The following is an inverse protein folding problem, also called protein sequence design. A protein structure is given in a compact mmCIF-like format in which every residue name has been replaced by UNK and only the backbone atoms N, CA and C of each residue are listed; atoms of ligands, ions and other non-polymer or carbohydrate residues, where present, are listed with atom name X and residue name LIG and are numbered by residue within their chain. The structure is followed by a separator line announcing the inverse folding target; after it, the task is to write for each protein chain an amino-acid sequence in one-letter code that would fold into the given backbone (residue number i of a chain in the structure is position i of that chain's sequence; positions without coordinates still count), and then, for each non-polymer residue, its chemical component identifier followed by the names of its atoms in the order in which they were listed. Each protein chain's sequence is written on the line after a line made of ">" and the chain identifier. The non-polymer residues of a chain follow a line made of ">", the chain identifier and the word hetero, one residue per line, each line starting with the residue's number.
data_IF_549456597792
#
_entry.id   IF_549456597792
#
_cell.length_a   1.000
_cell.length_b   1.000
_cell.length_c   1.000
_cell.angle_alpha   90.00
_cell.angle_beta   90.00
_cell.angle_gamma   90.00
#
_symmetry.space_group_name_H-M   'P 1'
#
loop_
_entity.id
_entity.type
_entity.pdbx_description
1 polymer ?
#
# COMPACT_ATOMS: atom_id res chain seq x y z
N UNK A 1 -15.59 -65.15 -20.95
CA UNK A 1 -15.85 -65.94 -19.56
C UNK A 1 -16.39 -64.84 -18.53
N UNK A 2 -16.89 -64.53 -17.30
CA UNK A 2 -17.16 -64.89 -16.57
C UNK A 2 -16.53 -64.81 -14.90
N UNK A 3 -16.60 -63.70 -14.46
CA UNK A 3 -17.24 -63.90 -13.24
C UNK A 3 -16.05 -64.85 -12.28
N UNK A 4 -16.03 -63.99 -10.69
CA UNK A 4 -17.14 -63.03 -9.27
C UNK A 4 -16.09 -62.75 -8.61
N UNK A 5 -16.78 -62.16 -7.58
CA UNK A 5 -16.97 -62.23 -6.21
C UNK A 5 -15.56 -61.57 -5.33
N UNK A 6 -16.23 -60.69 -4.15
CA UNK A 6 -15.82 -60.31 -3.14
C UNK A 6 -15.92 -61.85 -1.78
N UNK A 7 -15.09 -61.19 -0.87
CA UNK A 7 -15.68 -61.04 0.58
C UNK A 7 -15.15 -59.91 1.43
N UNK A 8 -16.09 -59.86 2.50
CA UNK A 8 -15.35 -58.43 3.71
C UNK A 8 -15.02 -58.99 4.90
N UNK A 9 -14.91 -58.34 5.79
CA UNK A 9 -14.61 -58.59 7.27
C UNK A 9 -13.80 -57.08 7.47
N UNK A 10 -14.69 -56.40 8.48
CA UNK A 10 -15.47 -56.06 9.61
C UNK A 10 -15.02 -56.17 10.47
N UNK A 11 -15.76 -55.28 11.72
CA UNK A 11 -15.84 -55.71 13.49
C UNK A 11 -14.37 -55.45 14.26
N UNK A 12 -14.12 -54.84 14.98
CA UNK A 12 -15.19 -54.04 16.49
C UNK A 12 -14.10 -53.24 16.93
N UNK A 13 -15.41 -52.33 17.69
CA UNK A 13 -14.93 -51.17 18.66
C UNK A 13 -14.26 -51.01 20.09
N UNK A 14 -14.57 -49.75 20.76
CA UNK A 14 -14.82 -50.09 21.85
C UNK A 14 -14.93 -48.53 22.18
N UNK A 15 -15.44 -48.39 23.18
CA UNK A 15 -16.49 -47.16 23.69
C UNK A 15 -15.88 -47.07 24.99
N UNK A 16 -15.48 -45.69 25.96
CA UNK A 16 -15.91 -45.69 27.30
C UNK A 16 -16.67 -44.32 27.56
N UNK A 17 -17.51 -44.13 28.36
CA UNK A 17 -18.27 -42.74 28.51
C UNK A 17 -17.49 -43.30 30.00
N UNK A 18 -17.22 -42.06 30.76
CA UNK A 18 -17.88 -41.45 32.12
C UNK A 18 -18.01 -40.07 32.34
N UNK A 19 -19.31 -39.44 32.61
CA UNK A 19 -19.41 -38.14 33.23
C UNK A 19 -19.65 -37.73 34.58
N UNK A 20 -19.62 -36.36 34.46
CA UNK A 20 -19.92 -35.69 35.64
C UNK A 20 -19.15 -35.66 37.08
N UNK A 21 -18.43 -34.48 36.91
CA UNK A 21 -18.76 -33.61 38.65
C UNK A 21 -18.62 -31.84 38.05
N UNK A 22 -19.45 -31.42 38.57
CA UNK A 22 -19.85 -29.79 39.16
C UNK A 22 -19.16 -29.19 39.96
N UNK A 23 -17.60 -28.34 39.47
CA UNK A 23 -17.62 -27.67 41.32
C UNK A 23 -16.84 -26.24 40.20
N UNK A 24 -17.20 -25.47 40.97
CA UNK A 24 -16.50 -24.20 40.50
C UNK A 24 -15.27 -23.79 40.88
N UNK A 25 -14.50 -23.19 40.15
CA UNK A 25 -12.95 -22.76 40.86
C UNK A 25 -12.71 -21.39 40.44
N UNK A 26 -13.15 -20.10 41.24
CA UNK A 26 -12.87 -18.68 40.92
C UNK A 26 -11.00 -18.73 40.88
N UNK A 27 -10.60 -18.60 39.83
CA UNK A 27 -8.94 -18.46 39.57
C UNK A 27 -8.50 -16.84 40.03
N UNK A 28 -8.26 -16.52 40.96
CA UNK A 28 -7.70 -15.70 41.74
C UNK A 28 -6.43 -15.66 41.58
N UNK A 29 -5.35 -14.66 40.64
CA UNK A 29 -4.32 -14.41 40.61
C UNK A 29 -3.68 -13.63 41.95
N UNK A 30 -3.18 -14.01 42.81
CA UNK A 30 -2.75 -13.96 43.83
C UNK A 30 -1.51 -13.62 43.85
N UNK A 31 -1.55 -11.75 43.64
CA UNK A 31 -0.22 -11.12 43.77
C UNK A 31 0.40 -11.10 45.11
N UNK A 32 1.24 -11.69 45.09
CA UNK A 32 1.88 -11.33 46.65
C UNK A 32 3.11 -10.02 46.42
N UNK A 33 2.37 -9.04 47.14
CA UNK A 33 3.42 -8.04 47.02
C UNK A 33 4.17 -8.09 48.32
N UNK A 34 5.76 -7.70 48.17
CA UNK A 34 6.35 -7.72 49.04
C UNK A 34 6.65 -6.35 49.43
N UNK A 35 6.07 -6.51 50.85
CA UNK A 35 6.23 -4.53 51.36
C UNK A 35 8.17 -4.93 51.87
N UNK A 36 8.77 -3.65 51.93
CA UNK A 36 9.86 -3.28 51.90
C UNK A 36 9.73 -2.11 52.68
N UNK A 37 9.65 -2.35 53.99
CA UNK A 37 8.94 -0.87 54.66
C UNK A 37 10.29 0.26 54.71
N UNK A 38 10.34 1.51 54.42
CA UNK A 38 10.93 2.49 54.06
C UNK A 38 10.26 3.79 54.56
N UNK A 39 11.05 4.48 55.09
CA UNK A 39 10.06 5.60 55.92
C UNK A 39 9.72 6.98 55.30
N UNK A 40 8.77 7.45 55.56
CA UNK A 40 8.20 8.59 54.56
C UNK A 40 8.87 9.74 54.43
N UNK A 41 10.51 9.98 55.17
CA UNK A 41 11.09 11.15 55.00
C UNK A 41 12.33 11.32 54.95
N UNK A 42 12.45 11.03 53.46
CA UNK A 42 13.55 11.12 52.30
C UNK A 42 13.33 11.00 51.22
N UNK A 43 12.16 12.01 50.69
CA UNK A 43 11.94 12.00 49.68
C UNK A 43 12.10 13.84 48.73
N UNK A 44 12.11 14.54 49.76
CA UNK A 44 12.17 15.74 49.57
C UNK A 44 13.33 17.05 48.88
N UNK A 45 14.59 16.10 49.29
CA UNK A 45 15.95 16.77 49.26
C UNK A 45 16.88 16.48 48.37
N UNK A 46 16.08 15.84 47.04
CA UNK A 46 16.77 15.16 45.92
C UNK A 46 16.55 15.42 44.67
N UNK A 47 15.56 16.77 44.70
CA UNK A 47 14.81 17.75 43.68
C UNK A 47 15.19 18.82 43.37
N UNK A 48 15.65 19.73 44.45
CA UNK A 48 16.46 21.07 44.43
C UNK A 48 17.93 21.19 43.89
N UNK A 49 18.35 20.32 44.45
CA UNK A 49 19.76 20.26 43.80
C UNK A 49 20.32 19.83 42.43
N UNK A 50 19.19 19.61 41.30
CA UNK A 50 19.05 19.53 40.23
C UNK A 50 19.04 20.68 39.36
N UNK A 51 18.15 21.59 39.82
CA UNK A 51 17.81 22.53 39.41
C UNK A 51 18.61 23.64 39.42
N UNK A 52 19.44 24.54 40.66
CA UNK A 52 20.36 25.57 40.92
C UNK A 52 21.38 25.26 39.88
N UNK A 53 21.66 24.63 39.52
CA UNK A 53 23.14 24.08 38.84
C UNK A 53 23.11 24.52 37.10
N UNK A 54 21.82 24.64 36.79
CA UNK A 54 21.85 25.49 35.34
C UNK A 54 21.65 26.25 35.31
N UNK A 55 21.55 27.47 36.14
CA UNK A 55 21.73 28.96 36.51
C UNK A 55 22.47 29.63 36.38
N UNK A 56 24.09 29.46 36.11
CA UNK A 56 24.92 29.81 36.05
C UNK A 56 26.16 29.69 35.05
N UNK A 57 25.94 31.03 33.71
CA UNK A 57 26.69 30.69 32.61
C UNK A 57 26.49 32.29 31.92
N UNK A 58 26.96 33.18 32.20
CA UNK A 58 26.23 34.62 31.55
C UNK A 58 27.48 35.01 30.63
N UNK A 59 27.42 33.84 29.48
CA UNK A 59 27.43 35.07 28.21
C UNK A 59 26.54 35.47 27.00
N UNK A 60 26.90 36.04 25.96
CA UNK A 60 25.81 36.48 25.01
C UNK A 60 24.39 36.95 24.82
N UNK A 61 24.48 37.92 25.11
CA UNK A 61 23.58 38.98 24.77
C UNK A 61 23.44 39.21 23.21
N UNK A 62 22.42 39.90 22.33
CA UNK A 62 21.95 40.01 21.31
C UNK A 62 22.48 39.10 20.08
N UNK A 63 21.56 38.66 19.02
CA UNK A 63 21.25 39.21 17.88
C UNK A 63 19.38 39.19 17.85
N UNK A 64 18.69 40.03 17.20
CA UNK A 64 17.52 39.69 16.77
C UNK A 64 17.72 39.86 15.12
N UNK A 65 17.25 38.34 15.10
CA UNK A 65 17.24 37.55 13.60
C UNK A 65 17.17 36.21 13.40
N UNK A 66 16.68 36.08 12.64
CA UNK A 66 15.94 34.52 12.31
C UNK A 66 15.11 34.02 13.48
N UNK A 67 14.10 33.21 13.04
CA UNK A 67 13.40 32.53 13.76
C UNK A 67 13.74 31.22 13.42
N UNK A 68 14.87 31.09 14.08
CA UNK A 68 15.10 29.50 13.97
C UNK A 68 14.12 28.47 13.96
N UNK A 69 13.17 27.60 13.09
CA UNK A 69 12.48 26.49 13.07
C UNK A 69 13.35 25.57 14.12
N UNK A 70 12.42 25.72 15.52
CA UNK A 70 12.40 24.90 16.41
C UNK A 70 12.17 23.32 15.50
N UNK A 71 12.77 22.54 15.00
CA UNK A 71 12.53 20.80 14.75
C UNK A 71 11.84 20.06 15.85
N UNK A 72 10.62 20.04 16.54
CA UNK A 72 10.08 19.33 17.22
C UNK A 72 10.70 17.99 16.74
N UNK A 73 11.31 17.24 18.10
CA UNK A 73 11.64 15.93 17.58
C UNK A 73 10.70 15.48 16.66
N UNK A 74 10.88 14.80 15.35
CA UNK A 74 10.09 14.53 14.31
C UNK A 74 9.34 13.28 14.82
N UNK A 75 8.14 13.40 14.95
CA UNK A 75 6.76 12.82 15.03
C UNK A 75 7.06 11.60 13.88
N UNK A 76 7.70 10.52 14.37
CA UNK A 76 8.03 9.31 13.14
C UNK A 76 6.36 9.13 12.34
N UNK A 77 5.55 9.64 12.91
CA UNK A 77 3.72 9.53 11.92
C UNK A 77 3.73 10.51 11.38
N UNK A 78 4.48 11.61 10.99
CA UNK A 78 3.96 12.96 10.48
C UNK A 78 4.02 12.62 8.97
N UNK A 79 3.72 13.07 7.92
CA UNK A 79 3.75 13.66 7.08
C UNK A 79 4.93 14.17 6.27
N UNK A 80 5.48 13.60 5.63
CA UNK A 80 7.05 14.25 5.20
C UNK A 80 7.18 15.31 4.58
N UNK A 81 7.69 16.14 4.57
CA UNK A 81 7.61 17.41 4.14
C UNK A 81 8.82 18.03 2.62
N UNK A 82 8.03 18.86 2.07
CA UNK A 82 8.80 18.50 0.86
C UNK A 82 9.09 17.56 -0.10
N UNK A 83 10.13 17.45 -1.39
CA UNK A 83 10.23 16.04 -2.19
C UNK A 83 11.68 15.38 -1.32
N UNK A 84 11.57 13.98 -1.80
CA UNK A 84 12.87 13.31 -1.79
C UNK A 84 14.20 13.01 -3.07
N UNK A 85 15.30 13.31 -2.67
CA UNK A 85 15.95 13.30 -3.63
C UNK A 85 15.41 11.91 -4.59
N UNK A 86 15.62 11.96 -5.71
CA UNK A 86 15.09 10.46 -6.36
C UNK A 86 16.91 9.67 -6.22
N UNK A 87 16.94 8.52 -6.23
CA UNK A 87 18.00 7.51 -5.77
C UNK A 87 18.05 6.85 -6.78
N UNK A 88 18.65 6.93 -8.61
CA UNK A 88 18.05 5.76 -9.53
C UNK A 88 19.21 4.31 -8.66
N UNK A 89 18.37 3.04 -9.83
CA UNK A 89 19.55 2.00 -9.85
C UNK A 89 20.83 2.14 -10.04
N UNK A 90 21.73 1.55 -9.56
CA UNK A 90 23.21 1.39 -10.08
C UNK A 90 23.27 0.12 -11.17
N UNK A 91 23.31 0.57 -12.39
CA UNK A 91 23.50 -0.31 -13.68
C UNK A 91 24.79 -1.11 -13.19
N UNK A 92 24.55 -2.27 -13.27
CA UNK A 92 25.68 -3.29 -13.60
C UNK A 92 25.75 -4.46 -15.13
N UNK A 93 26.50 -4.82 -15.26
CA UNK A 93 26.86 -6.00 -16.14
C UNK A 93 27.45 -7.23 -15.65
N UNK A 94 26.19 -8.24 -15.55
CA UNK A 94 26.29 -9.46 -15.18
C UNK A 94 25.03 -10.04 -15.86
N UNK A 95 26.42 -10.84 -17.07
CA UNK A 95 25.47 -11.80 -17.80
C UNK A 95 24.95 -13.20 -17.30
N UNK A 96 25.19 -13.70 -15.76
CA UNK A 96 25.01 -14.73 -14.92
C UNK A 96 23.28 -14.17 -14.35
N UNK A 97 23.11 -13.01 -13.86
CA UNK A 97 21.53 -12.09 -13.52
C UNK A 97 20.85 -12.39 -14.78
N UNK A 98 21.94 -11.99 -16.33
CA UNK A 98 20.30 -11.86 -17.30
C UNK A 98 20.33 -13.74 -17.55
N UNK A 99 20.98 -14.05 -17.19
CA UNK A 99 20.78 -15.90 -17.54
C UNK A 99 19.26 -16.10 -16.68
N UNK A 100 19.73 -15.63 -15.42
CA UNK A 100 18.92 -16.32 -14.26
C UNK A 100 17.44 -15.99 -14.53
N UNK A 101 17.32 -14.12 -14.70
CA UNK A 101 15.97 -13.64 -15.13
C UNK A 101 15.03 -14.01 -16.07
N UNK A 102 15.60 -15.12 -16.87
CA UNK A 102 14.44 -16.05 -18.02
C UNK A 102 13.90 -15.40 -18.75
N UNK A 103 12.69 -15.05 -18.60
CA UNK A 103 11.50 -14.12 -19.24
C UNK A 103 11.07 -12.57 -18.38
N UNK A 104 11.74 -12.53 -17.30
CA UNK A 104 11.69 -11.52 -16.59
C UNK A 104 12.52 -9.94 -16.85
N UNK A 105 11.53 -8.91 -17.19
CA UNK A 105 12.80 -7.39 -17.54
C UNK A 105 13.63 -7.59 -16.29
N UNK A 106 14.17 -6.15 -16.83
CA UNK A 106 15.10 -5.67 -15.51
C UNK A 106 16.74 -5.34 -16.50
N UNK A 107 17.25 -5.87 -17.77
CA UNK A 107 18.05 -5.96 -18.14
C UNK A 107 19.27 -4.71 -17.51
N UNK A 108 20.30 -5.11 -17.16
CA UNK A 108 21.63 -3.96 -16.34
C UNK A 108 21.50 -3.75 -15.12
N UNK A 109 19.99 -4.11 -14.64
CA UNK A 109 19.38 -3.86 -13.25
C UNK A 109 20.77 -5.15 -12.40
N UNK A 110 20.58 -4.48 -11.59
CA UNK A 110 21.01 -5.41 -10.04
C UNK A 110 19.97 -6.33 -9.53
N UNK A 111 20.37 -7.24 -9.26
CA UNK A 111 19.50 -8.74 -9.06
C UNK A 111 18.48 -8.24 -7.91
N UNK A 112 18.77 -7.71 -6.98
CA UNK A 112 17.43 -6.86 -5.20
C UNK A 112 16.30 -6.49 -6.33
N UNK A 113 16.29 -5.95 -7.50
CA UNK A 113 15.18 -5.62 -7.43
C UNK A 113 14.26 -5.93 -8.34
N UNK A 114 14.33 -6.99 -8.55
CA UNK A 114 13.27 -8.43 -8.80
C UNK A 114 12.94 -8.18 -10.22
N UNK A 115 12.91 -7.13 -11.00
CA UNK A 115 12.78 -7.13 -12.63
C UNK A 115 11.35 -6.94 -12.69
N UNK A 116 10.66 -7.48 -14.06
CA UNK A 116 9.32 -7.38 -14.26
C UNK A 116 8.45 -8.21 -15.10
N UNK A 117 7.59 -8.42 -15.31
CA UNK A 117 6.80 -9.41 -16.56
C UNK A 117 6.41 -8.42 -17.77
N UNK A 118 6.54 -8.50 -19.24
CA UNK A 118 6.17 -7.71 -20.15
C UNK A 118 4.74 -7.29 -20.05
N UNK A 119 3.88 -7.94 -19.24
CA UNK A 119 2.54 -7.59 -18.57
C UNK A 119 2.57 -8.12 -17.63
N UNK A 120 1.72 -7.95 -16.47
CA UNK A 120 1.51 -9.08 -15.98
C UNK A 120 -0.46 -8.88 -15.44
N UNK A 121 -1.08 -9.55 -15.80
CA UNK A 121 -2.47 -9.54 -15.89
C UNK A 121 -3.21 -9.66 -14.04
N UNK A 122 -2.27 -10.51 -13.68
CA UNK A 122 -3.27 -10.64 -11.78
C UNK A 122 -2.53 -9.34 -11.18
N UNK A 123 -2.15 -8.35 -11.67
CA UNK A 123 -1.74 -6.97 -10.80
C UNK A 123 -2.23 -5.66 -11.65
N UNK A 124 -3.41 -6.08 -12.44
CA UNK A 124 -4.38 -5.10 -13.06
C UNK A 124 -5.56 -5.90 -12.93
N UNK A 125 -6.77 -4.63 -12.38
CA UNK A 125 -7.80 -4.97 -12.17
C UNK A 125 -8.97 -3.55 -12.70
N UNK A 126 -9.00 -3.36 -13.89
CA UNK A 126 -9.93 -2.44 -14.02
C UNK A 126 -10.96 -2.17 -13.40
N UNK A 127 -12.11 -3.16 -12.91
CA UNK A 127 -13.11 -3.17 -12.15
C UNK A 127 -12.72 -2.15 -10.71
N UNK A 128 -11.72 -2.28 -10.22
CA UNK A 128 -11.62 -2.08 -8.83
C UNK A 128 -10.46 -0.28 -9.07
N UNK A 129 -10.17 -0.42 -10.56
CA UNK A 129 -9.53 0.97 -10.77
C UNK A 129 -10.88 2.11 -10.93
N UNK A 130 -11.60 1.73 -11.48
CA UNK A 130 -13.07 2.08 -11.65
C UNK A 130 -13.98 2.46 -9.98
N UNK A 131 -13.98 1.30 -9.62
CA UNK A 131 -14.28 1.77 -7.87
C UNK A 131 -13.94 2.30 -7.02
N UNK A 132 -12.26 2.70 -7.40
CA UNK A 132 -11.56 3.92 -6.40
C UNK A 132 -12.01 5.10 -6.98
N UNK A 133 -12.10 5.06 -8.02
CA UNK A 133 -12.58 6.40 -8.85
C UNK A 133 -13.69 7.12 -8.88
N UNK A 134 -14.90 6.06 -9.07
CA UNK A 134 -16.77 6.14 -8.69
C UNK A 134 -17.00 6.31 -7.29
N UNK A 135 -16.34 5.55 -6.53
CA UNK A 135 -16.96 4.90 -4.90
C UNK A 135 -16.48 5.82 -4.52
N UNK A 136 -14.99 5.57 -4.26
CA UNK A 136 -13.88 6.29 -3.41
C UNK A 136 -13.21 7.95 -3.64
N UNK A 137 -13.69 8.25 -4.49
CA UNK A 137 -13.63 9.67 -5.02
C UNK A 137 -12.39 9.73 -5.42
N UNK A 138 -11.09 8.81 -5.43
CA UNK A 138 -9.53 8.61 -6.17
C UNK A 138 -9.16 9.82 -7.48
N UNK A 139 -8.60 10.83 -7.12
CA UNK A 139 -8.32 12.06 -8.37
C UNK A 139 -7.04 11.91 -8.55
N UNK A 140 -6.10 11.56 -7.38
CA UNK A 140 -4.63 11.37 -7.33
C UNK A 140 -4.02 10.26 -6.94
N UNK A 141 -3.41 9.71 -7.77
CA UNK A 141 -2.47 8.43 -7.28
C UNK A 141 -0.92 8.32 -7.05
N UNK A 142 -0.41 6.88 -6.63
CA UNK A 142 0.96 6.98 -6.39
C UNK A 142 1.18 5.93 -6.10
N UNK A 143 1.63 5.41 -7.75
CA UNK A 143 1.95 4.02 -7.93
C UNK A 143 3.21 3.40 -7.72
N UNK A 144 4.06 2.75 -6.75
CA UNK A 144 5.04 2.25 -6.02
C UNK A 144 5.29 1.12 -6.38
N UNK A 145 6.45 1.21 -7.30
CA UNK A 145 6.71 -0.17 -7.99
C UNK A 145 5.65 -0.79 -9.13
N UNK A 146 5.66 0.29 -9.93
CA UNK A 146 4.72 0.28 -11.03
C UNK A 146 5.23 -0.39 -12.30
N UNK A 147 6.81 -0.46 -12.41
CA UNK A 147 7.26 -1.48 -13.46
C UNK A 147 7.02 -0.71 -14.80
N UNK A 148 6.37 -1.10 -16.07
CA UNK A 148 6.27 -0.25 -17.17
C UNK A 148 4.84 0.19 -17.29
N UNK A 149 4.69 0.71 -16.21
CA UNK A 149 3.34 1.38 -15.78
C UNK A 149 2.09 1.13 -16.77
N UNK A 150 1.76 -0.21 -16.47
CA UNK A 150 -0.46 -0.64 -17.11
C UNK A 150 -1.08 -0.40 -16.22
N UNK A 151 -0.96 0.18 -14.87
CA UNK A 151 -1.62 0.31 -13.88
C UNK A 151 -1.45 1.75 -14.05
N UNK A 152 -0.35 2.43 -13.80
CA UNK A 152 -0.40 3.66 -13.98
C UNK A 152 -0.85 4.83 -14.94
N UNK A 153 -1.00 3.98 -15.92
CA UNK A 153 -1.29 4.50 -17.28
C UNK A 153 -2.82 4.59 -18.11
N UNK A 154 -3.07 3.42 -17.47
CA UNK A 154 -4.99 3.36 -17.27
C UNK A 154 -4.71 4.46 -16.24
N UNK A 155 -4.86 4.97 -15.40
CA UNK A 155 -5.31 6.21 -14.33
C UNK A 155 -5.19 7.28 -14.71
N UNK A 156 -4.03 7.33 -15.48
CA UNK A 156 -3.32 8.68 -16.46
C UNK A 156 -4.17 8.98 -17.56
N UNK A 157 -4.78 8.04 -18.57
CA UNK A 157 -5.68 8.39 -19.39
C UNK A 157 -7.33 8.76 -18.99
N UNK A 158 -7.70 8.44 -17.37
CA UNK A 158 -8.94 8.45 -17.25
C UNK A 158 -8.49 9.60 -16.70
N UNK A 159 -7.37 10.45 -16.46
CA UNK A 159 -7.95 12.36 -15.94
C UNK A 159 -7.18 12.20 -14.47
N UNK A 160 -6.81 11.18 -13.82
CA UNK A 160 -5.65 10.60 -12.46
C UNK A 160 -4.80 11.50 -12.88
N UNK A 161 -4.30 12.20 -11.42
CA UNK A 161 -3.07 13.36 -11.22
C UNK A 161 -2.03 11.88 -10.78
N UNK A 162 -1.16 11.36 -11.77
CA UNK A 162 -0.61 10.05 -11.38
C UNK A 162 0.75 10.63 -11.43
N UNK A 163 1.62 9.69 -10.45
CA UNK A 163 2.94 9.85 -10.08
C UNK A 163 3.47 8.26 -9.87
N UNK A 164 4.54 8.02 -10.60
CA UNK A 164 5.30 6.64 -10.02
C UNK A 164 6.43 6.61 -9.88
N UNK A 165 7.01 5.67 -8.96
CA UNK A 165 8.22 5.57 -8.41
C UNK A 165 8.45 3.99 -8.87
N UNK A 166 9.74 3.85 -9.49
CA UNK A 166 10.11 2.64 -9.77
C UNK A 166 11.62 2.57 -10.19
N UNK A 167 12.08 0.69 -9.44
CA UNK A 167 12.84 0.79 -9.64
C UNK A 167 14.19 0.48 -10.35
N UNK A 168 13.32 -0.44 -11.10
CA UNK A 168 14.30 -0.80 -12.60
C UNK A 168 14.51 -0.20 -14.16
N UNK A 169 15.64 -0.03 -14.08
CA UNK A 169 15.91 1.14 -15.10
C UNK A 169 15.40 0.68 -16.75
N UNK A 170 15.30 -0.82 -17.21
CA UNK A 170 14.69 -1.33 -17.96
C UNK A 170 13.50 -1.43 -17.85
N UNK A 171 12.62 -1.21 -17.26
CA UNK A 171 11.40 -0.62 -16.89
C UNK A 171 11.20 0.91 -17.22
N UNK A 172 12.08 1.55 -16.14
CA UNK A 172 11.76 2.90 -17.23
C UNK A 172 12.30 3.16 -18.67
N UNK A 173 13.08 2.04 -19.43
CA UNK A 173 12.98 2.74 -20.90
C UNK A 173 12.39 2.07 -21.62
N UNK A 174 11.26 0.85 -21.01
CA UNK A 174 10.14 0.73 -21.62
C UNK A 174 9.21 1.14 -21.38
N UNK A 175 8.75 1.94 -20.51
CA UNK A 175 7.45 2.45 -19.66
C UNK A 175 6.52 2.68 -21.05
N UNK A 176 5.02 2.74 -20.42
CA UNK A 176 3.78 2.82 -21.33
C UNK A 176 3.38 4.04 -21.06
N UNK A 177 3.89 4.90 -20.10
CA UNK A 177 3.04 5.83 -19.52
C UNK A 177 3.46 6.96 -20.14
N UNK A 178 2.03 7.86 -20.57
CA UNK A 178 1.91 8.88 -21.38
C UNK A 178 2.84 9.95 -20.71
N UNK A 179 3.60 11.12 -20.94
CA UNK A 179 4.39 11.67 -20.51
C UNK A 179 5.14 11.86 -19.74
N UNK A 180 5.98 10.31 -19.49
CA UNK A 180 6.80 9.94 -18.75
C UNK A 180 7.63 11.17 -18.17
N UNK A 181 8.09 11.91 -18.68
CA UNK A 181 9.40 12.95 -17.63
C UNK A 181 8.35 13.82 -16.01
N UNK A 182 7.14 14.02 -16.59
CA UNK A 182 5.89 14.52 -15.56
C UNK A 182 5.62 13.73 -14.61
N UNK A 183 5.63 12.52 -15.01
CA UNK A 183 5.16 11.51 -13.56
C UNK A 183 5.68 10.20 -13.34
N UNK A 184 6.99 9.83 -14.04
CA UNK A 184 7.55 8.82 -13.44
C UNK A 184 9.25 9.02 -12.76
N UNK A 185 9.75 8.42 -11.74
CA UNK A 185 10.70 8.31 -10.78
C UNK A 185 11.10 7.31 -11.44
N UNK A 186 12.57 6.93 -11.55
CA UNK A 186 13.23 6.08 -11.53
C UNK A 186 13.96 6.29 -9.52
N UNK A 187 13.36 5.23 -9.03
CA UNK A 187 13.70 5.04 -7.52
C UNK A 187 14.15 4.07 -6.79
N UNK A 188 15.31 3.39 -6.46
CA UNK A 188 15.97 2.28 -5.97
C UNK A 188 15.81 2.53 -4.39
N UNK A 189 14.35 1.73 -4.46
CA UNK A 189 14.36 1.75 -2.48
C UNK A 189 15.08 0.99 -1.38
N UNK A 190 16.29 0.35 -1.96
CA UNK A 190 17.23 -0.22 -1.53
C UNK A 190 18.46 1.11 -1.21
N UNK A 191 18.64 1.83 -1.59
CA UNK A 191 19.29 3.39 -1.53
C UNK A 191 18.95 4.51 -0.57
N UNK A 192 17.83 4.78 -0.38
CA UNK A 192 17.45 5.49 0.44
C UNK A 192 15.80 5.68 0.58
N UNK A 193 15.26 6.42 1.35
CA UNK A 193 13.91 6.76 1.32
C UNK A 193 13.48 7.88 0.27
N UNK A 194 11.89 7.99 -0.01
CA UNK A 194 11.70 8.22 -1.45
C UNK A 194 9.57 8.41 -0.80
N UNK A 195 9.74 10.27 -1.64
CA UNK A 195 8.02 10.53 -1.60
C UNK A 195 8.43 11.83 -2.46
N UNK A 196 7.10 11.90 -2.86
CA UNK A 196 6.78 13.35 -3.91
C UNK A 196 6.46 14.35 -2.68
N UNK A 197 6.39 15.47 -3.74
CA UNK A 197 6.54 16.70 -2.57
C UNK A 197 4.64 17.17 -2.10
N UNK A 198 3.17 17.05 -2.97
CA UNK A 198 2.73 16.88 -2.40
C UNK A 198 1.52 15.25 -2.05
N UNK A 199 0.78 15.29 -1.50
CA UNK A 199 -0.37 14.39 -0.93
C UNK A 199 -0.99 13.85 -2.04
N UNK A 200 -1.59 12.44 -1.92
CA UNK A 200 -2.34 11.94 -2.96
C UNK A 200 -3.50 11.36 -2.38
N UNK A 201 -4.38 10.62 -3.08
CA UNK A 201 -5.80 10.16 -2.50
C UNK A 201 -5.69 9.19 -2.39
N UNK A 202 -4.61 7.98 -3.01
CA UNK A 202 -4.35 7.10 -2.73
C UNK A 202 -2.75 6.29 -3.36
N UNK A 203 -2.32 5.35 -2.53
CA UNK A 203 -1.37 4.55 -3.26
C UNK A 203 -1.07 3.34 -3.46
N UNK A 204 -0.66 2.68 -4.58
CA UNK A 204 -0.89 1.19 -5.30
C UNK A 204 0.59 0.84 -5.02
N UNK A 205 0.58 -0.44 -4.59
CA UNK A 205 1.86 -1.51 -4.62
C UNK A 205 1.81 -2.48 -4.57
N UNK A 206 1.59 -2.83 -5.94
CA UNK A 206 0.85 -4.34 -6.09
C UNK A 206 2.23 -5.25 -6.62
N UNK A 207 2.07 -6.44 -6.38
CA UNK A 207 3.39 -7.10 -6.06
C UNK A 207 4.68 -6.23 -6.23
N UNK A 208 4.88 -6.02 -5.14
CA UNK A 208 5.94 -5.10 -4.34
C UNK A 208 6.56 -5.15 -3.15
N UNK A 209 5.72 -5.29 -2.33
CA UNK A 209 6.56 -5.47 -0.96
C UNK A 209 7.72 -6.40 -0.77
N UNK A 210 7.02 -8.04 -1.64
CA UNK A 210 7.62 -8.76 -1.07
C UNK A 210 9.03 -8.91 -1.77
N UNK A 211 9.77 -7.58 -2.41
CA UNK A 211 10.41 -7.64 -3.46
C UNK A 211 12.04 -6.97 -2.58
N UNK A 212 11.00 -6.15 -1.41
CA UNK A 212 12.08 -5.12 -0.95
C UNK A 212 12.20 -5.57 0.79
N UNK A 213 13.45 -5.95 1.27
CA UNK A 213 13.91 -6.23 2.35
C UNK A 213 13.66 -5.61 3.35
N UNK A 214 13.42 -6.07 4.55
CA UNK A 214 12.78 -5.71 6.19
C UNK A 214 13.53 -4.07 6.10
N UNK A 215 14.88 -4.28 6.51
CA UNK A 215 15.51 -3.14 6.32
C UNK A 215 15.47 -1.97 5.66
N UNK A 216 14.79 -2.10 4.35
CA UNK A 216 14.28 -0.54 3.80
C UNK A 216 12.79 -0.41 4.05
N UNK A 217 12.20 -1.33 4.89
CA UNK A 217 10.48 -1.15 4.69
C UNK A 217 10.54 0.61 5.04
N UNK A 218 11.03 1.27 5.62
CA UNK A 218 11.35 2.42 5.80
C UNK A 218 11.11 3.40 4.67
N UNK A 219 11.58 3.41 3.84
CA UNK A 219 11.72 4.19 2.65
C UNK A 219 10.72 3.97 1.25
N UNK A 220 10.19 2.99 1.56
CA UNK A 220 8.68 3.37 0.64
C UNK A 220 7.95 3.73 1.28
N UNK A 221 7.78 3.10 2.88
CA UNK A 221 6.64 3.66 3.85
C UNK A 221 6.57 5.21 4.19
N UNK A 222 8.09 5.83 3.79
CA UNK A 222 7.59 6.97 3.52
C UNK A 222 7.05 7.83 2.40
N UNK A 223 6.58 6.84 1.04
CA UNK A 223 6.33 7.34 -0.05
C UNK A 223 4.38 7.60 0.55
N UNK A 224 4.57 5.94 1.29
CA UNK A 224 3.05 5.69 1.16
C UNK A 224 2.44 6.53 2.84
N UNK A 225 3.05 7.37 3.64
CA UNK A 225 2.86 8.78 4.18
C UNK A 225 2.25 9.92 3.53
N UNK A 226 2.94 9.76 2.21
CA UNK A 226 1.77 10.73 1.44
C UNK A 226 0.50 10.67 0.80
N UNK A 227 0.05 9.31 1.17
CA UNK A 227 -1.49 8.97 0.46
C UNK A 227 -2.46 9.00 1.62
N UNK A 228 -4.27 8.82 1.35
CA UNK A 228 -4.64 8.77 2.34
C UNK A 228 -5.14 7.67 1.95
N UNK A 229 -5.72 6.58 1.17
CA UNK A 229 -5.64 5.38 0.76
C UNK A 229 -4.68 4.75 0.61
N UNK A 230 -4.14 3.01 1.23
CA UNK A 230 -2.94 2.85 0.53
C UNK A 230 -3.33 0.84 0.52
N UNK A 231 -3.43 0.85 -0.90
CA UNK A 231 -3.76 -0.12 -1.56
C UNK A 231 -2.29 -1.27 -1.80
N UNK A 232 -2.26 -2.52 -1.73
CA UNK A 232 -1.39 -2.98 -1.47
C UNK A 232 -1.32 -4.53 -0.98
N UNK A 233 -0.38 -5.93 -2.44
CA UNK A 233 -0.38 -7.05 -2.22
C UNK A 233 0.89 -7.31 -2.03
N UNK A 234 1.11 -8.48 -1.38
CA UNK A 234 1.97 -8.78 -0.89
C UNK A 234 2.05 -10.73 -0.67
N UNK A 235 2.83 -11.42 -1.32
CA UNK A 235 2.99 -12.71 -1.66
C UNK A 235 3.06 -13.31 -0.30
N UNK A 236 2.20 -14.75 -0.76
CA UNK A 236 2.31 -15.82 0.84
C UNK A 236 3.31 -16.57 0.61
N UNK A 237 4.37 -16.75 -0.60
CA UNK A 237 4.84 -18.19 -0.77
C UNK A 237 5.87 -17.21 -1.53
N UNK A 238 7.36 -18.57 -1.80
CA UNK A 238 8.35 -18.23 -2.45
C UNK A 238 7.83 -18.11 -4.13
N UNK A 239 9.05 -17.03 -5.03
CA UNK A 239 9.21 -16.42 -5.63
C UNK A 239 10.12 -16.09 -6.19
N UNK A 240 9.99 -15.59 -7.61
CA UNK A 240 11.48 -14.75 -7.79
C UNK A 240 11.84 -13.53 -7.41
N UNK A 241 12.75 -13.86 -7.01
CA UNK A 241 13.19 -12.47 -5.88
C UNK A 241 12.58 -12.12 -4.95
N UNK A 242 11.61 -13.01 -4.55
CA UNK A 242 10.85 -12.56 -3.11
C UNK A 242 11.85 -12.48 -1.72
N UNK A 243 12.08 -11.42 -1.38
CA UNK A 243 12.91 -11.58 0.02
C UNK A 243 11.90 -10.97 1.20
N UNK A 244 10.76 -10.57 0.86
CA UNK A 244 10.18 -10.47 2.57
C UNK A 244 8.53 -11.46 2.67
N UNK A 245 8.64 -12.40 2.98
CA UNK A 245 7.01 -13.04 2.64
C UNK A 245 6.69 -13.34 3.63
N UNK A 246 5.25 -12.69 3.88
CA UNK A 246 4.37 -12.94 5.52
C UNK A 246 3.20 -13.46 5.08
N UNK A 247 2.59 -13.64 6.07
CA UNK A 247 1.07 -13.73 6.39
C UNK A 247 0.74 -12.17 6.36
N UNK A 248 -0.80 -12.24 5.76
CA UNK A 248 -1.41 -10.66 5.65
C UNK A 248 -1.63 -9.86 7.55
N UNK A 249 -1.36 -11.38 8.39
CA UNK A 249 -1.80 -10.64 9.81
C UNK A 249 -0.19 -9.95 10.25
N UNK A 250 0.83 -10.38 9.72
CA UNK A 250 2.22 -9.77 10.24
C UNK A 250 2.30 -8.39 9.32
N UNK A 251 1.60 -8.33 7.94
CA UNK A 251 1.71 -7.04 7.24
C UNK A 251 0.96 -5.88 7.99
N UNK A 252 -0.43 -6.13 8.32
CA UNK A 252 -1.04 -5.67 8.97
C UNK A 252 -0.81 -5.09 10.42
N UNK A 253 -0.06 -5.58 11.11
CA UNK A 253 0.50 -5.57 12.60
C UNK A 253 2.17 -4.60 12.00
N UNK A 254 2.65 -4.95 10.72
CA UNK A 254 3.63 -4.25 10.38
C UNK A 254 3.43 -2.23 10.06
N UNK A 255 2.33 -2.17 9.10
CA UNK A 255 2.12 -1.12 9.00
C UNK A 255 0.75 -0.48 9.72
N UNK A 256 0.09 -1.01 10.45
CA UNK A 256 -0.56 -0.35 12.21
C UNK A 256 0.88 0.30 13.08
N UNK A 257 1.92 -0.43 12.66
CA UNK A 257 2.68 -0.25 13.81
C UNK A 257 3.44 1.39 13.00
N UNK A 258 3.19 1.54 11.98
CA UNK A 258 3.45 3.08 10.89
C UNK A 258 2.41 4.41 11.77
N UNK A 259 1.17 3.82 12.11
CA UNK A 259 -0.13 4.62 12.02
C UNK A 259 -0.98 4.37 10.83
N UNK A 260 -0.30 3.30 9.95
CA UNK A 260 -2.31 3.41 9.52
C UNK A 260 -2.68 2.24 9.65
N UNK A 261 -4.15 2.74 9.14
CA UNK A 261 -5.30 2.05 9.80
C UNK A 261 -5.98 0.77 8.70
N UNK A 262 -5.73 -0.66 9.47
CA UNK A 262 -6.29 -1.26 8.26
C UNK A 262 -7.67 -1.36 7.98
N UNK A 263 -8.38 -1.41 6.62
CA UNK A 263 -9.60 -1.35 7.05
C UNK A 263 -10.15 -2.28 6.07
N UNK A 264 -10.71 -3.61 6.92
CA UNK A 264 -11.23 -4.90 6.40
C UNK A 264 -12.41 -4.43 5.49
N UNK A 265 -12.99 -3.95 5.86
CA UNK A 265 -14.57 -3.93 4.48
C UNK A 265 -13.69 -3.35 3.28
N UNK A 266 -12.90 -2.05 3.28
CA UNK A 266 -12.40 -1.64 1.60
C UNK A 266 -11.82 -2.92 0.73
N UNK A 267 -10.88 -3.68 1.52
CA UNK A 267 -10.29 -4.86 1.63
C UNK A 267 -11.29 -6.02 0.61
N UNK A 268 -12.15 -6.19 1.55
CA UNK A 268 -13.06 -7.12 0.95
C UNK A 268 -14.11 -6.95 0.09
N UNK A 269 -14.30 -5.64 -0.27
CA UNK A 269 -15.48 -4.80 -1.05
C UNK A 269 -14.14 -4.95 -2.78
N UNK A 270 -13.03 -4.45 -2.36
CA UNK A 270 -12.30 -4.51 -3.58
C UNK A 270 -11.89 -6.11 -4.16
N UNK A 271 -11.68 -6.88 -3.27
CA UNK A 271 -11.33 -8.14 -3.66
C UNK A 271 -12.68 -8.48 -4.68
N UNK A 272 -13.60 -8.71 -3.68
CA UNK A 272 -14.89 -8.77 -4.24
C UNK A 272 -15.19 -8.42 -5.68
N UNK A 273 -14.94 -7.04 -6.21
CA UNK A 273 -15.20 -6.41 -7.18
C UNK A 273 -13.92 -6.83 -7.72
N UNK A 274 -13.23 -7.20 -7.86
CA UNK A 274 -12.04 -8.00 -8.36
C UNK A 274 -12.12 -9.42 -9.23
N UNK A 275 -12.88 -9.87 -8.04
CA UNK A 275 -12.94 -11.03 -8.52
C UNK A 275 -14.48 -11.42 -9.11
N UNK A 276 -15.36 -10.58 -8.93
CA UNK A 276 -16.97 -10.31 -9.97
C UNK A 276 -16.22 -10.17 -11.80
N UNK A 277 -14.97 -9.33 -11.56
CA UNK A 277 -14.70 -8.30 -12.78
C UNK A 277 -13.74 -9.26 -13.95
N UNK A 278 -12.68 -10.39 -13.06
CA UNK A 278 -12.20 -11.17 -13.59
C UNK A 278 -12.26 -11.73 -14.89
N UNK A 279 -12.91 -11.52 -15.68
CA UNK A 279 -13.19 -11.72 -17.15
C UNK A 279 -13.99 -10.49 -18.39
N UNK A 280 -14.24 -9.61 -17.30
CA UNK A 280 -14.79 -8.34 -18.32
C UNK A 280 -13.77 -7.78 -18.75
N UNK A 281 -12.64 -7.95 -18.44
CA UNK A 281 -11.30 -7.01 -19.46
C UNK A 281 -10.24 -7.97 -20.04
N UNK A 282 -9.83 -8.06 -20.92
CA UNK A 282 -9.35 -8.92 -21.53
C UNK A 282 -8.05 -7.91 -22.31
N UNK A 283 -6.69 -8.43 -22.12
CA UNK A 283 -5.33 -7.85 -22.52
C UNK A 283 -5.42 -8.20 -23.61
N UNK A 284 -4.75 -7.21 -24.72
CA UNK A 284 -4.95 -7.59 -26.65
C UNK A 284 -4.27 -8.57 -26.60
N UNK A 285 -3.64 -9.27 -26.55
CA UNK A 285 -2.97 -11.14 -26.43
C UNK A 285 -4.19 -12.30 -26.09
N UNK A 286 -5.40 -11.53 -25.70
CA UNK A 286 -6.40 -12.56 -25.26
C UNK A 286 -6.55 -13.37 -24.31
N UNK A 287 -5.48 -12.91 -22.93
CA UNK A 287 -5.46 -13.09 -22.00
C UNK A 287 -6.20 -11.91 -20.64
N UNK A 288 -7.22 -12.61 -19.68
CA UNK A 288 -7.84 -11.92 -19.12
C UNK A 288 -7.24 -11.02 -18.12
N UNK A 289 -7.27 -9.62 -17.75
CA UNK A 289 -6.84 -8.89 -17.03
C UNK A 289 -7.32 -8.91 -15.99
N UNK A 290 -7.40 -10.45 -14.91
CA UNK A 290 -8.06 -11.26 -14.21
C UNK A 290 -7.70 -10.67 -12.61
N UNK A 291 -6.65 -9.89 -12.06
CA UNK A 291 -6.76 -9.46 -10.85
C UNK A 291 -6.14 -10.02 -10.00
N UNK A 292 -5.74 -11.25 -10.49
CA UNK A 292 -5.37 -12.65 -8.83
C UNK A 292 -4.90 -11.97 -8.09
N UNK A 293 -3.68 -11.21 -8.50
CA UNK A 293 -3.16 -10.57 -6.72
C UNK A 293 -3.97 -9.73 -5.70
N UNK A 294 -4.48 -9.08 -6.51
CA UNK A 294 -6.12 -8.14 -6.11
C UNK A 294 -7.36 -8.51 -5.51
N UNK A 295 -7.21 -9.86 -6.45
CA UNK A 295 -8.42 -10.96 -5.64
C UNK A 295 -7.86 -11.41 -3.80
N UNK A 296 -6.76 -11.97 -4.04
CA UNK A 296 -6.10 -13.20 -3.06
C UNK A 296 -5.17 -12.27 -1.84
N UNK A 297 -4.58 -11.70 -1.86
CA UNK A 297 -3.88 -10.90 -1.51
C UNK A 297 -3.83 -9.22 -0.65
N UNK A 298 -4.79 -8.81 -1.89
CA UNK A 298 -4.94 -7.14 -1.68
C UNK A 298 -5.29 -6.97 -0.33
N UNK A 299 -4.66 -5.65 0.60
CA UNK A 299 -5.06 -5.11 1.52
C UNK A 299 -4.96 -3.69 1.81
N UNK A 300 -6.38 -2.97 2.22
CA UNK A 300 -6.07 -1.59 1.90
C UNK A 300 -6.68 -1.27 3.63
N UNK A 301 -4.98 0.69 3.36
CA UNK A 301 -5.17 1.10 4.86
C UNK A 301 -5.54 2.12 4.76
N UNK A 302 -6.19 3.23 5.67
CA UNK A 302 -6.77 4.54 5.47
C UNK A 302 -5.19 5.18 6.55
N UNK A 303 -4.28 6.00 6.14
CA UNK A 303 -3.75 7.01 6.39
C UNK A 303 -4.26 8.24 6.66
N UNK A 304 -4.85 8.08 8.33
CA UNK A 304 -5.46 9.29 9.04
C UNK A 304 -4.90 10.68 8.61
N UNK A 305 -3.50 10.67 8.57
CA UNK A 305 -2.88 12.10 8.73
C UNK A 305 -3.44 12.97 7.07
N UNK A 306 -3.22 11.90 6.31
CA UNK A 306 -3.63 12.68 5.08
C UNK A 306 -4.75 12.73 4.43
N UNK A 307 -5.62 11.47 5.16
CA UNK A 307 -6.89 11.51 4.81
C UNK A 307 -7.97 12.68 5.58
N UNK A 308 -7.44 12.73 6.50
CA UNK A 308 -8.04 14.31 6.98
C UNK A 308 -7.84 15.90 6.70
N UNK A 309 -6.88 16.02 5.44
CA UNK A 309 -6.62 16.90 4.83
C UNK A 309 -7.65 17.75 3.93
N UNK A 310 -7.64 18.88 3.98
CA UNK A 310 -8.97 19.44 3.25
C UNK A 310 -8.74 19.52 1.39
N UNK A 311 -7.53 19.27 1.07
CA UNK A 311 -7.31 18.52 -0.71
C UNK A 311 -8.09 17.07 -0.68
N UNK A 312 -7.98 16.81 0.58
CA UNK A 312 -8.52 15.27 -0.11
C UNK A 312 -10.13 14.98 0.74
N UNK A 313 -10.66 15.66 0.94
CA UNK A 313 -12.18 15.86 1.49
C UNK A 313 -13.22 15.71 0.46
N UNK A 314 -12.49 15.50 -0.98
CA UNK A 314 -13.63 14.45 -1.64
C UNK A 314 -13.53 13.12 -1.55
N UNK A 315 -12.57 12.69 -1.24
CA UNK A 315 -13.19 11.06 -0.45
C UNK A 315 -13.86 10.32 0.05
N UNK A 316 -14.40 9.49 -0.29
CA UNK A 316 -15.79 8.86 0.10
C UNK A 316 -17.04 9.67 -0.10
N UNK A 317 -17.47 10.09 -1.63
CA UNK A 317 -17.82 10.90 -1.86
C UNK A 317 -19.66 10.70 -2.27
N UNK A 318 -20.08 9.96 -1.07
CA UNK A 318 -21.54 9.95 -0.43
C UNK A 318 -22.08 11.42 -0.45
N UNK A 319 -23.78 11.27 -1.20
CA UNK A 319 -24.21 12.56 -0.98
C UNK A 319 -25.09 12.58 -0.05
N UNK A 320 -24.58 13.65 0.78
CA UNK A 320 -24.78 13.74 1.97
C UNK A 320 -26.67 14.57 2.23
N UNK A 321 -26.99 14.80 1.19
CA UNK A 321 -28.61 15.60 1.09
C UNK A 321 -29.53 14.39 1.40
N UNK A 322 -30.73 14.72 1.71
CA UNK A 322 -31.79 13.70 2.18
C UNK A 322 -32.45 12.95 1.20
N UNK A 323 -32.04 11.72 1.17
CA UNK A 323 -32.38 10.28 0.61
C UNK A 323 -31.57 9.94 -0.36
N UNK A 324 -30.01 10.00 -0.15
CA UNK A 324 -28.48 10.23 -0.61
C UNK A 324 -28.56 10.59 -2.51
N UNK A 325 -29.27 11.63 -2.31
CA UNK A 325 -29.55 12.71 -4.08
C UNK A 325 -28.73 13.79 -3.94
N UNK A 326 -28.18 14.42 -4.65
CA UNK A 326 -27.86 15.34 -5.29
C UNK A 326 -28.41 17.00 -4.27
N UNK A 327 -27.49 17.65 -3.78
CA UNK A 327 -28.46 18.66 -2.75
C UNK A 327 -29.28 19.75 -3.74
N UNK A 328 -30.06 20.41 -3.72
CA UNK A 328 -31.20 21.21 -4.45
C UNK A 328 -31.42 22.60 -4.02
N UNK A 329 -30.72 23.37 -4.84
CA UNK A 329 -30.91 24.62 -4.44
C UNK A 329 -32.61 25.26 -3.90
N UNK A 330 -33.02 25.01 -4.69
CA UNK A 330 -34.68 25.42 -5.12
C UNK A 330 -35.48 25.11 -3.83
N UNK A 331 -34.72 24.14 -2.93
CA UNK A 331 -35.30 23.44 -1.27
C UNK A 331 -34.03 24.28 -0.24
N UNK A 332 -33.61 25.08 -0.46
CA UNK A 332 -32.64 25.86 0.25
C UNK A 332 -31.50 25.28 0.39
N UNK A 333 -31.10 24.02 0.04
CA UNK A 333 -30.26 23.16 -0.21
C UNK A 333 -28.85 23.82 -0.29
N UNK A 334 -27.67 23.38 -0.04
CA UNK A 334 -26.33 24.25 -0.23
C UNK A 334 -25.53 22.33 -1.38
N UNK A 335 -25.81 22.95 -2.61
CA UNK A 335 -24.91 21.92 -3.59
C UNK A 335 -23.79 21.77 -3.74
N UNK A 336 -23.60 20.14 -3.83
CA UNK A 336 -22.24 19.48 -3.59
C UNK A 336 -21.72 19.98 -5.05
N UNK A 337 -20.20 20.79 -4.13
CA UNK A 337 -19.31 21.13 -5.46
C UNK A 337 -18.91 20.27 -6.29
N UNK A 338 -18.47 20.55 -7.47
CA UNK A 338 -18.51 19.76 -8.29
C UNK A 338 -16.98 18.97 -8.14
N UNK A 339 -15.76 19.85 -7.55
CA UNK A 339 -15.14 19.20 -7.14
C UNK A 339 -14.92 18.54 -6.00
N UNK A 340 -16.10 18.55 -5.79
CA UNK A 340 -16.25 16.88 -4.52
C UNK A 340 -16.92 15.74 -5.07
N UNK A 341 -16.81 15.42 -6.14
CA UNK A 341 -17.53 14.56 -7.12
C UNK A 341 -16.67 13.77 -7.76
N UNK A 342 -16.71 12.26 -7.91
CA UNK A 342 -16.37 11.76 -9.10
C UNK A 342 -15.83 11.95 -9.78
N UNK A 343 -14.57 11.54 -10.77
CA UNK A 343 -14.00 12.03 -11.99
C UNK A 343 -14.72 11.48 -13.04
N UNK A 344 -15.35 12.10 -13.88
CA UNK A 344 -16.41 11.10 -15.32
C UNK A 344 -15.51 10.28 -15.51
N UNK A 345 -16.08 9.06 -15.92
CA UNK A 345 -15.19 8.09 -16.83
C UNK A 345 -15.57 7.43 -18.32
N UNK A 346 -15.01 7.48 -19.42
CA UNK A 346 -15.81 7.57 -20.23
C UNK A 346 -15.45 5.86 -21.22
N UNK A 347 -16.00 5.52 -22.24
CA UNK A 347 -15.75 4.94 -23.14
C UNK A 347 -14.25 4.70 -23.77
N UNK A 348 -13.84 6.22 -23.74
CA UNK A 348 -12.94 6.40 -24.99
C UNK A 348 -12.09 6.83 -24.01
N UNK A 349 -11.83 6.84 -23.09
CA UNK A 349 -10.40 6.52 -22.06
C UNK A 349 -10.10 4.97 -22.03
N UNK A 350 -11.29 4.14 -21.80
CA UNK A 350 -10.76 2.99 -21.81
C UNK A 350 -10.25 2.66 -23.49
N UNK A 351 -11.57 2.62 -24.80
CA UNK A 351 -10.37 2.57 -25.77
C UNK A 351 -9.33 2.86 -25.98
N UNK A 352 -8.41 4.44 -25.50
CA UNK A 352 -7.48 5.31 -25.69
C UNK A 352 -6.11 3.97 -24.72
N UNK A 353 -6.69 3.55 -23.96
CA UNK A 353 -5.85 2.88 -23.04
C UNK A 353 -5.33 1.64 -23.57
N UNK A 354 -6.55 0.79 -24.27
CA UNK A 354 -6.39 -0.54 -24.98
C UNK A 354 -5.86 -0.61 -26.51
N UNK A 355 -5.71 0.98 -26.92
CA UNK A 355 -4.84 1.14 -27.71
C UNK A 355 -3.62 1.30 -27.42
N UNK A 356 -3.57 1.94 -26.66
CA UNK A 356 -1.96 2.19 -25.82
C UNK A 356 -1.90 0.84 -25.74
N UNK A 357 -2.12 0.19 -25.14
CA UNK A 357 -1.33 -1.36 -24.41
C UNK A 357 -1.16 -2.33 -25.70
N UNK A 358 -1.94 -2.01 -26.97
CA UNK A 358 -1.83 -2.97 -28.19
C UNK A 358 -0.66 -2.34 -28.40
N UNK A 359 0.20 -0.87 -28.49
CA UNK A 359 1.19 -0.60 -29.46
C UNK A 359 2.20 -1.00 -28.38
N UNK A 360 2.30 -1.51 -27.44
CA UNK A 360 3.65 -1.56 -26.50
C UNK A 360 3.67 -2.59 -26.02
N UNK A 361 2.86 -3.65 -25.79
CA UNK A 361 2.97 -4.73 -25.42
C UNK A 361 3.64 -6.11 -26.74
N UNK A 362 5.07 -6.82 -26.95
CA UNK A 362 5.23 -7.52 -27.93
C UNK A 362 4.59 -8.48 -28.07
N UNK A 363 4.77 -8.68 -29.99
CA UNK A 363 4.52 -9.54 -30.41
C UNK A 363 3.12 -9.57 -30.80
N UNK A 364 2.27 -8.32 -30.82
CA UNK A 364 0.92 -8.02 -31.27
C UNK A 364 0.90 -6.81 -32.79
N UNK A 365 -0.17 -6.99 -33.40
CA UNK A 365 -0.06 -6.18 -34.78
C UNK A 365 -0.04 -5.03 -34.50
N UNK A 366 0.44 -4.06 -34.60
CA UNK A 366 0.53 -3.03 -35.11
C UNK A 366 -0.02 -1.86 -36.36
N UNK A 367 -1.15 -1.55 -35.87
CA UNK A 367 -2.20 -1.12 -37.01
C UNK A 367 -1.50 -0.16 -38.02
#
# INVERSE_FOLDING_TARGET
>A
MSSRNHPSKKKNRYLSLVAFAAAGGLFLFNSTVIYSNETKQTRDNNIESYLENAISSPQLRSNAGEATHFQDPMNPLAIPQGQAPNLPSIRVEDNDLEKRRRNYGGKGDKAHLGGFAEIDPGGISIPVFKYMIEKLGVKSFLDIGCGRGFSTSWFVLHGVDVMCAEGSHDAIERTIIPEPDKRLVEHDFSRGPWWPEKTYDAAWAVEFLEHVGVQYHYNYVSAFRKAALIFVTASKGAGWHHVEVHKNDWWIQKYESYGFKYNAELTEQARNIAKAGKKDYTAPNGVYLDGFYIRVTLMVFVNPMVASLPEHAHLFPELGCVGQRLCDPERGETPTPESMLPLNLTQAMDDAWNTLVRENVAGMPKE
#
